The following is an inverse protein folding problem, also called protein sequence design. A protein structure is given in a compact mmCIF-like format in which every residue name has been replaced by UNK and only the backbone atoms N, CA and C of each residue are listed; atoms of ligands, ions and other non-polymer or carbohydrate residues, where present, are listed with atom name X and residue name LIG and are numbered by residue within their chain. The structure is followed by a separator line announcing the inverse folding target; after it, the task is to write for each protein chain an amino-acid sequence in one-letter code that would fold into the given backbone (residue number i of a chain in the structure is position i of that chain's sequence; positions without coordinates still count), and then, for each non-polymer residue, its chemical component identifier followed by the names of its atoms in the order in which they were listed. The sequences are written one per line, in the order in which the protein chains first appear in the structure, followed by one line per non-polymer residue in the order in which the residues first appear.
data_IF_833557097821
#
_entry.id   IF_833557097821
#
_cell.length_a   1.000
_cell.length_b   1.000
_cell.length_c   1.000
_cell.angle_alpha   90.00
_cell.angle_beta   90.00
_cell.angle_gamma   90.00
#
_symmetry.space_group_name_H-M   'P 1'
#
loop_
_entity.id
_entity.type
_entity.pdbx_description
1 polymer ?
#
# COMPACT_ATOMS: atom_id res chain seq x y z
N UNK A 1 -12.60 -15.69 -7.13
CA UNK A 1 -11.47 -15.03 -6.16
C UNK A 1 -10.35 -15.50 -4.83
N UNK A 2 -9.31 -15.58 -4.99
CA UNK A 2 -8.27 -15.97 -3.93
C UNK A 2 -8.76 -15.27 -2.69
N UNK A 3 -8.55 -15.85 -1.92
CA UNK A 3 -8.70 -15.69 -0.44
C UNK A 3 -7.48 -15.26 0.48
N UNK A 4 -6.66 -15.74 -0.16
CA UNK A 4 -5.26 -15.61 0.51
C UNK A 4 -4.77 -14.09 -0.16
N UNK A 5 -5.11 -14.29 -1.23
CA UNK A 5 -4.32 -12.58 -1.83
C UNK A 5 -5.17 -11.51 -1.58
N UNK A 6 -6.59 -11.78 -1.07
CA UNK A 6 -7.46 -10.85 -0.58
C UNK A 6 -6.41 -10.42 0.83
N UNK A 7 -6.51 -11.05 1.24
CA UNK A 7 -5.78 -10.95 2.79
C UNK A 7 -4.95 -10.51 3.03
N UNK A 8 -4.20 -11.00 2.18
CA UNK A 8 -2.55 -10.23 2.45
C UNK A 8 -2.71 -8.78 1.67
N UNK A 9 -3.34 -8.76 1.03
CA UNK A 9 -3.72 -6.71 0.02
C UNK A 9 -4.25 -6.19 1.36
N UNK A 10 -5.07 -6.95 2.13
CA UNK A 10 -5.54 -6.09 3.36
C UNK A 10 -4.62 -5.84 4.36
N UNK A 11 -3.49 -6.88 4.77
CA UNK A 11 -2.75 -6.80 5.48
C UNK A 11 -1.57 -5.77 5.32
N UNK A 12 -1.22 -5.64 4.01
CA UNK A 12 -0.54 -4.64 3.21
C UNK A 12 -0.63 -3.40 3.34
N UNK A 13 -2.23 -2.76 3.27
CA UNK A 13 -2.84 -1.78 3.23
C UNK A 13 -2.63 -1.70 4.35
N UNK A 14 -2.98 -2.16 5.60
CA UNK A 14 -2.92 -1.68 6.43
C UNK A 14 -1.83 -1.30 7.35
N UNK A 15 -0.80 -1.94 6.79
CA UNK A 15 0.70 -2.16 7.49
C UNK A 15 1.11 -0.44 6.59
N UNK A 16 1.04 -0.52 5.12
CA UNK A 16 1.12 0.93 4.56
C UNK A 16 0.40 2.23 5.19
N UNK A 17 -0.87 1.93 5.44
CA UNK A 17 -1.33 3.52 5.66
C UNK A 17 -0.47 3.51 7.20
N UNK A 18 -0.03 2.49 7.69
CA UNK A 18 0.33 2.65 9.22
C UNK A 18 2.05 3.61 9.04
N UNK A 19 2.59 3.10 7.99
CA UNK A 19 3.93 3.91 7.48
C UNK A 19 3.89 4.89 6.92
N UNK A 20 2.81 5.37 6.17
CA UNK A 20 2.36 6.63 5.76
C UNK A 20 2.57 7.71 6.70
N UNK A 21 1.25 7.17 7.62
CA UNK A 21 1.36 8.16 9.00
C UNK A 21 2.99 8.42 9.91
N UNK A 22 3.46 7.25 9.95
CA UNK A 22 4.49 7.27 10.85
C UNK A 22 5.81 8.26 10.21
N UNK A 23 5.92 8.05 8.69
CA UNK A 23 7.07 8.38 8.06
C UNK A 23 6.57 10.19 7.71
N UNK A 24 5.30 10.68 7.16
CA UNK A 24 5.00 11.93 7.10
C UNK A 24 4.26 12.57 8.30
N UNK A 25 4.08 11.99 8.96
CA UNK A 25 3.28 12.21 10.03
C UNK A 25 2.19 13.12 9.56
N UNK A 26 1.28 12.22 8.80
CA UNK A 26 -0.44 12.37 8.97
C UNK A 26 -1.23 11.66 9.40
N UNK A 27 -2.32 12.31 9.69
CA UNK A 27 -3.52 11.50 10.24
C UNK A 27 -4.10 10.30 9.70
N UNK A 28 -4.58 9.95 10.05
CA UNK A 28 -5.14 8.35 9.20
C UNK A 28 -5.96 8.60 8.17
N UNK A 29 -7.07 9.22 7.94
CA UNK A 29 -7.83 9.86 6.73
C UNK A 29 -6.64 10.73 5.90
N UNK A 30 -5.96 11.18 6.16
CA UNK A 30 -4.85 11.61 5.21
C UNK A 30 -4.11 10.30 4.21
N UNK A 31 -3.60 9.57 5.42
CA UNK A 31 -3.02 8.62 4.86
C UNK A 31 -3.64 7.50 4.34
N UNK A 32 -4.92 7.55 4.62
CA UNK A 32 -5.40 6.41 3.84
C UNK A 32 -5.75 6.75 2.02
N UNK A 33 -6.40 8.51 2.38
CA UNK A 33 -6.25 8.83 0.72
C UNK A 33 -5.49 8.70 0.64
N UNK A 34 -3.86 9.03 1.29
CA UNK A 34 -2.47 8.63 -0.18
C UNK A 34 -2.54 8.08 -0.82
N UNK A 35 -2.68 6.57 0.10
CA UNK A 35 -2.63 5.26 -0.50
C UNK A 35 -3.64 4.69 -1.42
N UNK A 36 -5.16 4.94 -1.35
CA UNK A 36 -6.02 4.39 -1.94
C UNK A 36 -5.47 5.02 -3.35
N UNK A 37 -5.35 6.46 -3.57
CA UNK A 37 -5.47 7.54 -4.91
C UNK A 37 -4.04 7.16 -5.71
N UNK A 38 -3.23 6.27 -4.82
CA UNK A 38 -2.16 5.83 -5.46
C UNK A 38 -1.95 5.04 -6.69
N UNK A 39 -0.94 4.73 -7.65
CA UNK A 39 -0.72 4.14 -8.74
C UNK A 39 -0.50 2.57 -7.98
N UNK A 40 0.34 2.91 -6.93
CA UNK A 40 1.17 1.50 -6.19
C UNK A 40 -0.11 0.86 -5.13
N UNK A 41 -1.22 1.39 -5.27
CA UNK A 41 -2.24 0.90 -4.37
C UNK A 41 -3.15 -0.52 -5.96
N UNK A 42 -3.15 0.32 -7.38
CA UNK A 42 -3.79 -0.24 -8.15
C UNK A 42 -3.24 -1.31 -8.25
N UNK A 43 -1.85 -1.38 -8.29
CA UNK A 43 -0.79 -2.61 -8.83
C UNK A 43 -1.24 -3.79 -7.74
N UNK A 44 -1.65 -2.98 -6.46
CA UNK A 44 -1.39 -4.31 -5.15
C UNK A 44 -3.06 -5.17 -5.90
N UNK A 45 -3.37 -3.78 -5.24
CA UNK A 45 -5.08 -4.84 -6.23
C UNK A 45 -5.04 -5.72 -6.92
N UNK A 46 -4.49 -5.92 -7.79
CA UNK A 46 -4.32 -6.81 -9.34
C UNK A 46 -3.51 -7.54 -8.65
N UNK A 47 -4.61 -8.70 -8.86
CA UNK A 47 -3.58 -10.35 -8.16
C UNK A 47 -2.66 -10.48 -9.24
N UNK A 48 -3.07 -10.28 -10.31
CA UNK A 48 -2.11 -10.62 -11.56
C UNK A 48 -0.70 -10.01 -11.28
N UNK A 49 -0.81 -8.85 -10.76
CA UNK A 49 0.94 -8.27 -10.33
C UNK A 49 1.79 -8.64 -9.54
N UNK A 50 0.83 -9.71 -8.95
CA UNK A 50 2.28 -10.33 -7.90
C UNK A 50 2.63 -9.49 -6.45
N UNK A 51 2.12 -8.04 -6.80
CA UNK A 51 2.57 -7.01 -5.73
C UNK A 51 2.73 -7.63 -4.28
N UNK A 52 1.13 -8.52 -4.26
CA UNK A 52 0.76 -8.68 -2.73
C UNK A 52 1.90 -9.84 -2.33
N UNK A 53 2.63 -10.21 -3.09
CA UNK A 53 3.30 -10.97 -2.14
C UNK A 53 4.93 -10.31 -1.66
N UNK A 54 4.89 -9.37 -2.15
CA UNK A 54 6.20 -8.94 -1.45
C UNK A 54 5.85 -7.65 0.24
N UNK A 55 7.06 -7.63 0.51
CA UNK A 55 7.14 -7.44 2.09
C UNK A 55 6.29 -5.63 1.90
N UNK A 56 5.95 -5.24 3.00
CA UNK A 56 5.48 -4.31 3.31
C UNK A 56 6.52 -3.10 2.67
N UNK A 57 7.11 -3.27 3.01
CA UNK A 57 8.81 -2.02 2.68
C UNK A 57 8.87 -2.33 1.62
N UNK A 58 8.68 -3.22 1.30
CA UNK A 58 9.40 -3.37 -1.15
C UNK A 58 8.19 -1.85 -1.34
N UNK A 59 6.92 -2.72 -0.99
CA UNK A 59 5.60 -1.72 -1.38
C UNK A 59 5.60 -0.43 -1.19
N UNK A 60 6.14 0.07 0.18
CA UNK A 60 6.13 1.47 0.63
C UNK A 60 7.31 1.86 -0.40
N UNK A 61 8.33 1.12 -0.32
CA UNK A 61 9.11 2.07 -1.61
C UNK A 61 8.82 2.58 -2.59
N UNK A 62 8.07 2.01 -3.18
CA UNK A 62 7.80 2.26 -4.59
C UNK A 62 6.50 3.02 -4.07
N UNK A 63 5.58 2.91 -3.13
CA UNK A 63 4.30 4.22 -2.44
C UNK A 63 5.78 6.02 -2.79
N UNK A 64 6.56 5.28 -2.03
CA UNK A 64 7.44 6.78 -1.62
C UNK A 64 7.58 7.33 -2.92
N UNK A 65 8.33 6.38 -3.92
CA UNK A 65 9.15 6.86 -5.07
C UNK A 65 8.12 8.23 -5.94
N UNK A 66 6.61 7.45 -5.92
CA UNK A 66 5.38 7.62 -6.55
C UNK A 66 4.96 8.66 -6.29
N UNK A 67 5.21 9.29 -5.05
CA UNK A 67 4.95 10.26 -3.81
C UNK A 67 5.87 11.33 -3.69
N UNK A 68 7.17 11.05 -4.76
CA UNK A 68 8.17 12.50 -4.65
C UNK A 68 8.40 12.77 -5.65
N UNK A 69 7.04 12.54 -6.43
CA UNK A 69 7.26 12.61 -8.55
C UNK A 69 6.31 13.66 -8.78
#
# INVERSE_FOLDING_TARGET
MNKDAQFLIECLTEDLIAMLMDTYGVPLDEAADQLYNSRTYSLLENENSGLYYQSAVYVFDMLREELSC
#
